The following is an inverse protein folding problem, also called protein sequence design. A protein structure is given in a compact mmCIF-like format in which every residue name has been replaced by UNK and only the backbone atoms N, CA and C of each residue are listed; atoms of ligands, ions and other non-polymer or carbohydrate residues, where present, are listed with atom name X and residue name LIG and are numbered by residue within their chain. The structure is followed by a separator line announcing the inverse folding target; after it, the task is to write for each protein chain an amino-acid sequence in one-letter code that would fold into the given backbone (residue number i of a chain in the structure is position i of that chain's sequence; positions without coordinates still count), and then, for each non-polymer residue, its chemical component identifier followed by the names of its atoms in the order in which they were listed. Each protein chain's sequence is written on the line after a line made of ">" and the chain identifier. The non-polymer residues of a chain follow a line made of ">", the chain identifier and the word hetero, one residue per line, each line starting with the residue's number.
data_IF_618805804745
#
_entry.id   IF_618805804745
#
_cell.length_a   1.000
_cell.length_b   1.000
_cell.length_c   1.000
_cell.angle_alpha   90.00
_cell.angle_beta   90.00
_cell.angle_gamma   90.00
#
_symmetry.space_group_name_H-M   'P 1'
#
loop_
_entity.id
_entity.type
_entity.pdbx_description
1 polymer ?
#
# COMPACT_ATOMS: atom_id res chain seq x y z
N UNK A 1 -15.00 -3.65 -12.51
CA UNK A 1 -14.58 -4.25 -10.91
C UNK A 1 -14.03 -3.01 -10.22
N UNK A 2 -13.45 -2.13 -10.49
CA UNK A 2 -12.74 -1.09 -9.86
C UNK A 2 -13.88 -0.28 -9.04
N UNK A 3 -15.02 0.22 -10.34
CA UNK A 3 -15.73 1.20 -9.29
C UNK A 3 -16.76 0.59 -8.60
N UNK A 4 -16.95 -1.25 -8.60
CA UNK A 4 -18.15 -1.28 -7.35
C UNK A 4 -17.51 -1.42 -6.66
N UNK A 5 -15.76 -1.65 -6.34
CA UNK A 5 -15.62 -2.26 -5.16
C UNK A 5 -14.62 -1.37 -4.24
N UNK A 6 -14.74 0.10 -5.13
CA UNK A 6 -14.81 1.32 -4.34
C UNK A 6 -15.62 1.35 -3.32
N UNK A 7 -16.99 1.35 -3.46
CA UNK A 7 -17.65 1.16 -2.62
C UNK A 7 -17.91 0.43 -1.34
N UNK A 8 -16.55 -0.21 -1.32
CA UNK A 8 -16.67 -1.17 -0.34
C UNK A 8 -15.63 -0.75 0.63
N UNK A 9 -14.83 0.77 0.17
CA UNK A 9 -14.14 1.26 1.10
C UNK A 9 -14.56 1.59 2.46
N UNK A 10 -13.44 0.76 3.51
CA UNK A 10 -13.73 1.61 5.04
C UNK A 10 -12.72 2.89 5.00
N UNK A 11 -12.83 3.83 5.26
CA UNK A 11 -12.20 4.25 5.27
C UNK A 11 -11.76 5.26 6.95
N UNK A 12 -12.15 4.98 7.99
CA UNK A 12 -12.56 5.11 9.65
C UNK A 12 -11.82 3.72 10.05
N UNK A 13 -11.15 4.29 11.31
CA UNK A 13 -10.10 3.26 11.83
C UNK A 13 -11.24 2.13 12.61
N UNK A 14 -11.15 0.73 12.84
CA UNK A 14 -11.95 0.01 13.49
C UNK A 14 -11.36 -0.40 14.40
N UNK A 15 -12.44 -0.80 15.84
CA UNK A 15 -12.38 -0.27 16.87
C UNK A 15 -10.86 -1.58 17.04
N UNK A 16 -10.96 -2.81 16.98
CA UNK A 16 -9.80 -3.53 16.95
C UNK A 16 -8.67 -3.17 16.77
N UNK A 17 -8.25 -1.96 15.83
CA UNK A 17 -7.08 -1.69 15.81
C UNK A 17 -6.26 -0.57 16.69
N UNK A 18 -7.29 0.23 17.48
CA UNK A 18 -6.97 1.25 18.74
C UNK A 18 -6.59 0.13 19.62
N UNK A 19 -7.20 -1.06 19.55
CA UNK A 19 -6.58 -1.83 21.16
C UNK A 19 -5.14 -2.35 20.76
N UNK A 20 -4.83 -2.72 19.74
CA UNK A 20 -3.33 -3.21 19.06
C UNK A 20 -2.56 -2.27 19.36
N UNK A 21 -3.01 -0.73 18.99
CA UNK A 21 -1.92 0.54 18.72
C UNK A 21 -2.23 0.60 20.47
N UNK A 22 -3.10 0.41 21.02
CA UNK A 22 -2.78 0.89 22.64
C UNK A 22 -2.06 -0.67 24.01
N UNK A 23 -2.30 -1.83 23.16
CA UNK A 23 -1.24 -2.63 23.83
C UNK A 23 0.20 -2.47 22.91
N UNK A 24 0.26 -2.25 21.93
CA UNK A 24 1.88 -2.20 21.59
C UNK A 24 2.30 -3.40 21.29
N UNK A 25 1.11 -4.33 20.30
CA UNK A 25 1.37 -5.24 20.16
C UNK A 25 0.82 -5.41 18.40
N UNK A 26 1.41 -4.48 17.30
CA UNK A 26 0.92 -4.07 16.45
C UNK A 26 2.25 -4.46 15.66
N UNK A 27 2.14 -5.18 14.98
CA UNK A 27 2.16 -6.06 13.60
C UNK A 27 2.02 -5.19 12.57
N UNK A 28 2.84 -4.49 12.00
CA UNK A 28 2.87 -4.07 10.15
C UNK A 28 3.88 -4.68 9.39
N UNK A 29 2.83 -4.87 8.38
CA UNK A 29 3.85 -5.67 6.96
C UNK A 29 4.37 -4.39 5.55
N UNK A 30 5.28 -5.15 5.45
CA UNK A 30 5.26 -3.45 3.81
C UNK A 30 5.66 -5.07 2.62
N UNK A 31 5.05 -4.57 1.53
CA UNK A 31 4.76 -4.88 0.02
C UNK A 31 5.62 -4.21 -1.21
N UNK A 32 6.12 -5.12 -1.30
CA UNK A 32 6.97 -4.59 -2.50
C UNK A 32 6.95 -5.21 -3.42
N UNK A 33 7.31 -5.14 -4.77
CA UNK A 33 7.70 -5.45 -5.86
C UNK A 33 8.26 -5.24 -6.89
N UNK A 34 9.27 -5.99 -7.04
CA UNK A 34 10.84 -5.41 -8.16
C UNK A 34 10.55 -6.35 -9.37
N UNK A 35 10.60 -5.50 -10.31
CA UNK A 35 10.74 -6.28 -11.96
C UNK A 35 12.45 -6.53 -12.11
N UNK A 36 12.76 -7.31 -12.94
CA UNK A 36 14.07 -7.42 -13.76
C UNK A 36 14.23 -6.43 -14.95
N UNK A 37 15.17 -6.09 -14.92
CA UNK A 37 16.14 -5.40 -15.89
C UNK A 37 16.32 -5.92 -17.39
N UNK A 38 16.31 -7.39 -17.16
CA UNK A 38 16.60 -8.22 -18.24
C UNK A 38 15.32 -8.51 -18.94
N UNK A 39 14.50 -9.07 -18.16
CA UNK A 39 12.99 -9.66 -18.77
C UNK A 39 11.60 -8.94 -17.64
N UNK A 40 10.96 -7.80 -18.03
CA UNK A 40 9.94 -6.81 -17.63
C UNK A 40 8.55 -7.66 -17.21
N UNK A 41 8.48 -9.62 -17.81
CA UNK A 41 8.08 -10.38 -17.48
C UNK A 41 8.25 -10.93 -15.96
N UNK A 42 9.58 -10.76 -15.61
CA UNK A 42 10.13 -11.70 -14.17
C UNK A 42 10.34 -10.13 -13.40
N UNK A 43 9.75 -10.74 -12.49
CA UNK A 43 9.68 -10.27 -10.64
C UNK A 43 10.06 -10.54 -9.88
N UNK A 44 10.28 -10.04 -8.43
CA UNK A 44 10.37 -10.65 -7.40
C UNK A 44 9.20 -9.65 -6.17
N UNK A 45 8.08 -10.20 -5.60
CA UNK A 45 7.59 -10.01 -5.07
C UNK A 45 7.80 -9.87 -3.47
N UNK A 46 7.75 -9.19 -2.43
CA UNK A 46 8.24 -9.48 -1.16
C UNK A 46 7.35 -8.93 0.17
N UNK A 47 7.74 -9.50 1.29
CA UNK A 47 6.46 -9.23 2.14
C UNK A 47 7.64 -9.29 3.69
N UNK A 48 7.71 -8.06 4.08
CA UNK A 48 8.44 -7.97 5.75
C UNK A 48 7.70 -7.74 6.43
N UNK A 49 7.36 -8.28 7.70
CA UNK A 49 6.46 -8.16 8.62
C UNK A 49 7.72 -7.40 9.88
N UNK A 50 7.11 -6.23 10.81
CA UNK A 50 7.75 -5.46 11.10
C UNK A 50 6.83 -5.39 12.73
N UNK A 51 7.71 -5.14 14.30
CA UNK A 51 6.91 -5.46 14.91
C UNK A 51 7.15 -3.48 15.59
N UNK A 52 5.69 -2.62 15.37
CA UNK A 52 5.74 -1.51 15.43
C UNK A 52 6.61 -1.04 16.59
N UNK A 53 6.44 -1.53 17.57
CA UNK A 53 6.99 -0.91 18.81
C UNK A 53 8.67 -0.92 18.84
N UNK A 54 9.25 -1.59 18.65
CA UNK A 54 10.51 -1.86 18.37
C UNK A 54 10.88 -1.58 16.75
N UNK A 55 10.51 -1.83 15.88
CA UNK A 55 10.86 -1.64 14.63
C UNK A 55 11.75 -2.87 14.16
N UNK A 56 11.13 -3.72 14.79
CA UNK A 56 12.13 -5.29 14.95
C UNK A 56 11.52 -5.87 13.78
N UNK A 57 12.27 -6.38 12.55
CA UNK A 57 12.17 -8.01 11.66
C UNK A 57 11.62 -8.59 12.43
N UNK A 58 10.35 -8.99 12.40
CA UNK A 58 9.64 -10.58 12.45
C UNK A 58 9.39 -11.50 11.89
N UNK A 59 9.72 -11.26 10.81
CA UNK A 59 9.52 -12.21 9.61
C UNK A 59 9.50 -11.76 8.49
N UNK A 60 10.17 -12.59 6.90
CA UNK A 60 10.14 -11.99 6.06
C UNK A 60 10.12 -13.14 4.84
N UNK A 61 9.40 -12.87 3.78
CA UNK A 61 9.29 -13.73 2.83
C UNK A 61 9.48 -13.22 1.36
N UNK A 62 10.13 -13.48 -0.02
CA UNK A 62 10.08 -13.20 -1.19
C UNK A 62 9.45 -14.50 -2.21
N UNK A 63 8.85 -14.21 -3.16
CA UNK A 63 8.24 -15.14 -4.39
C UNK A 63 9.02 -14.68 -5.52
N UNK A 64 9.57 -15.28 -6.20
CA UNK A 64 9.65 -14.84 -7.71
C UNK A 64 8.26 -15.48 -8.52
N UNK A 65 7.98 -13.55 -9.46
CA UNK A 65 6.58 -13.86 -10.47
C UNK A 65 7.14 -14.03 -11.80
N UNK A 66 6.15 -14.26 -12.49
CA UNK A 66 5.96 -14.37 -14.00
C UNK A 66 4.99 -13.79 -13.94
N UNK A 67 4.53 -12.62 -14.22
CA UNK A 67 3.52 -11.74 -15.15
C UNK A 67 2.94 -12.01 -16.19
N UNK A 68 1.79 -12.47 -16.48
CA UNK A 68 0.85 -12.67 -17.77
C UNK A 68 0.68 -11.46 -18.44
N UNK A 69 0.01 -10.11 -17.47
CA UNK A 69 -0.61 -9.39 -17.59
C UNK A 69 0.52 -8.55 -18.54
N UNK A 70 0.09 -7.57 -19.47
CA UNK A 70 0.72 -6.72 -20.05
C UNK A 70 0.52 -5.30 -18.79
N UNK A 71 1.79 -4.64 -19.21
CA UNK A 71 1.81 -3.27 -18.17
C UNK A 71 0.90 -2.05 -19.25
N UNK A 72 -0.08 -1.64 -18.44
CA UNK A 72 -0.92 -0.39 -18.70
C UNK A 72 -0.77 0.41 -17.52
N UNK A 73 -0.22 1.74 -18.07
CA UNK A 73 -0.49 2.91 -16.73
C UNK A 73 -1.49 3.39 -16.36
N UNK A 74 -1.85 2.77 -15.31
CA UNK A 74 -2.93 3.58 -14.00
C UNK A 74 -3.62 1.79 -13.78
N UNK A 75 -3.06 0.77 -14.42
CA UNK A 75 -3.83 -0.52 -14.05
C UNK A 75 -2.84 -1.82 -13.42
N UNK A 76 -1.31 -0.84 -12.88
CA UNK A 76 -0.44 -1.34 -12.50
C UNK A 76 -0.95 -2.30 -11.28
N UNK A 77 -1.95 -2.06 -10.65
CA UNK A 77 -2.60 -2.84 -9.22
C UNK A 77 -2.69 -4.00 -9.78
N UNK A 78 -3.30 -4.83 -11.25
CA UNK A 78 -3.24 -5.59 -11.61
C UNK A 78 -2.32 -6.68 -11.80
N UNK A 79 -1.28 -6.08 -11.73
CA UNK A 79 0.11 -6.77 -11.89
C UNK A 79 0.75 -7.42 -10.57
N UNK A 80 0.54 -6.15 -9.11
CA UNK A 80 1.31 -6.44 -8.29
C UNK A 80 0.41 -7.03 -7.43
N UNK A 81 -0.87 -7.09 -6.77
CA UNK A 81 -1.96 -7.32 -5.79
C UNK A 81 -2.01 -8.64 -6.16
N UNK A 82 -1.93 -9.47 -7.17
CA UNK A 82 -1.99 -11.19 -6.96
C UNK A 82 -0.90 -11.56 -6.34
N UNK A 83 0.18 -11.38 -6.77
CA UNK A 83 1.65 -11.78 -6.32
C UNK A 83 1.65 -11.33 -4.83
N UNK A 84 0.93 -10.20 -4.21
CA UNK A 84 0.78 -9.53 -2.96
C UNK A 84 -0.16 -10.52 -2.17
N UNK A 85 -1.27 -11.01 -2.41
CA UNK A 85 -2.38 -11.60 -1.85
C UNK A 85 -1.82 -13.43 -1.53
N UNK A 86 -0.75 -13.82 -2.68
CA UNK A 86 -0.35 -15.05 -2.64
C UNK A 86 0.73 -15.20 -1.03
N UNK A 87 1.39 -13.97 -1.08
CA UNK A 87 2.56 -14.11 0.32
C UNK A 87 1.50 -14.03 1.33
N UNK A 88 0.33 -12.96 1.09
CA UNK A 88 -0.05 -12.77 2.76
C UNK A 88 -1.02 -14.09 3.31
N UNK A 89 -1.66 -14.51 2.19
CA UNK A 89 -2.31 -15.74 2.54
C UNK A 89 -1.18 -17.39 2.98
N UNK A 90 0.53 -17.24 2.66
CA UNK A 90 1.34 -18.17 3.00
C UNK A 90 1.20 -17.63 4.51
N UNK A 91 1.68 -16.69 4.85
CA UNK A 91 1.76 -15.81 6.02
C UNK A 91 1.01 -16.04 6.79
N UNK A 92 -0.68 -16.08 6.55
CA UNK A 92 -1.63 -16.51 7.35
C UNK A 92 -2.14 -18.02 7.83
N UNK A 93 -1.85 -18.65 6.46
CA UNK A 93 -2.09 -20.17 6.39
C UNK A 93 -0.90 -20.80 7.61
N UNK A 94 0.34 -20.65 7.21
CA UNK A 94 1.64 -20.76 8.01
C UNK A 94 2.15 -20.19 9.26
N UNK A 95 2.11 -18.94 9.55
CA UNK A 95 2.90 -17.97 10.36
C UNK A 95 1.65 -17.10 10.80
N UNK A 96 0.74 -18.12 11.79
CA UNK A 96 -0.97 -16.91 12.52
C UNK A 96 0.21 -16.02 13.50
N UNK A 97 0.98 -16.28 14.27
CA UNK A 97 1.56 -15.22 15.35
C UNK A 97 2.30 -14.22 14.38
N UNK A 98 2.43 -14.42 13.13
CA UNK A 98 3.59 -13.11 11.93
C UNK A 98 2.68 -12.35 11.26
N UNK A 99 0.95 -12.75 11.43
CA UNK A 99 0.20 -11.72 10.02
C UNK A 99 0.16 -10.53 10.52
N UNK A 100 0.40 -10.02 9.68
CA UNK A 100 0.55 -8.43 9.64
C UNK A 100 -1.07 -7.69 9.70
N UNK A 101 -0.81 -6.81 10.51
CA UNK A 101 -2.26 -6.00 11.01
C UNK A 101 -2.98 -4.95 9.94
N UNK A 102 -1.62 -4.44 9.63
CA UNK A 102 -1.98 -3.11 8.93
C UNK A 102 -0.89 -3.27 7.74
N UNK A 103 -0.85 -3.49 6.12
CA UNK A 103 0.17 -3.36 5.62
C UNK A 103 0.11 -2.13 4.59
N UNK A 104 1.43 -1.86 4.19
CA UNK A 104 1.99 -0.74 3.85
C UNK A 104 2.19 -1.39 2.11
N UNK A 105 1.81 -0.62 1.29
CA UNK A 105 1.85 -1.36 0.05
C UNK A 105 2.50 -0.44 -1.07
N UNK A 106 3.87 -0.73 -1.46
CA UNK A 106 4.51 0.78 -2.30
C UNK A 106 3.40 0.91 -3.60
N UNK A 107 2.96 2.11 -3.09
CA UNK A 107 1.72 2.42 -4.71
C UNK A 107 0.48 3.48 -3.69
N UNK A 108 -0.26 3.41 -5.04
CA UNK A 108 -1.30 4.27 -4.38
C UNK A 108 -2.67 4.02 -3.14
N UNK A 109 -2.84 4.61 -2.88
CA UNK A 109 -4.47 4.40 -2.34
C UNK A 109 -5.66 4.94 -2.74
N UNK A 110 -6.19 5.31 -2.15
CA UNK A 110 -7.33 6.11 -2.54
C UNK A 110 -7.00 7.59 -3.28
N UNK A 111 -5.81 8.24 -2.97
CA UNK A 111 -5.05 9.06 -3.76
C UNK A 111 -4.63 8.36 -5.48
N UNK A 112 -5.68 8.10 -6.27
CA UNK A 112 -5.62 7.40 -7.61
C UNK A 112 -6.69 8.29 -8.53
N UNK A 113 -6.11 8.23 -9.60
CA UNK A 113 -7.23 9.15 -10.37
C UNK A 113 -8.78 8.38 -10.85
N UNK A 114 -8.92 6.95 -10.10
CA UNK A 114 -10.05 6.65 -10.11
C UNK A 114 -10.12 6.60 -8.35
N UNK A 115 -10.11 7.21 -7.34
CA UNK A 115 -10.25 6.98 -5.99
C UNK A 115 -9.76 5.40 -5.43
N UNK A 116 -9.28 4.99 -6.59
CA UNK A 116 -9.00 2.83 -5.95
C UNK A 116 -7.80 2.66 -6.80
N UNK A 117 -6.91 3.18 -5.90
CA UNK A 117 -5.44 2.62 -6.52
C UNK A 117 -5.11 0.88 -6.08
N UNK A 118 -3.93 0.50 -5.91
CA UNK A 118 -3.00 -0.86 -5.43
C UNK A 118 -3.63 -1.18 -4.30
N UNK A 119 -3.03 -0.51 -3.18
CA UNK A 119 -3.47 -0.41 -1.58
C UNK A 119 -4.77 -0.76 -1.52
N UNK A 120 -6.25 0.10 -1.86
CA UNK A 120 -7.27 -0.19 -1.65
C UNK A 120 -7.44 -1.66 -2.47
N UNK A 121 -7.15 -1.93 -3.66
CA UNK A 121 -7.84 -2.85 -4.42
C UNK A 121 -7.25 -4.19 -3.62
N UNK A 122 -5.55 -4.36 -2.66
CA UNK A 122 -5.66 -4.91 -2.17
C UNK A 122 -6.29 -5.21 -1.02
N UNK A 123 -6.86 -4.36 -0.45
CA UNK A 123 -7.12 -4.12 1.25
C UNK A 123 -8.88 -4.39 1.21
N UNK A 124 -9.60 -4.25 -0.14
CA UNK A 124 -10.80 -5.08 -0.16
C UNK A 124 -10.46 -6.31 -0.44
N UNK A 125 -9.55 -7.27 -1.25
CA UNK A 125 -9.58 -8.44 -1.17
C UNK A 125 -9.53 -9.04 -0.30
N UNK A 126 -8.39 -8.55 0.67
CA UNK A 126 -7.83 -9.18 1.66
C UNK A 126 -8.78 -9.04 2.95
N UNK A 127 -9.63 -8.66 2.85
CA UNK A 127 -10.57 -7.56 4.14
C UNK A 127 -9.33 -7.27 5.22
N UNK A 128 -8.14 -6.43 4.93
CA UNK A 128 -7.39 -6.12 5.86
C UNK A 128 -6.97 -4.56 5.73
N UNK A 129 -6.62 -4.19 6.88
CA UNK A 129 -6.13 -2.72 6.52
C UNK A 129 -5.24 -2.81 5.60
N UNK A 130 -5.11 -1.65 5.13
CA UNK A 130 -3.89 -1.25 3.76
C UNK A 130 -3.69 0.21 4.15
N UNK A 131 -2.19 0.85 4.05
CA UNK A 131 -2.06 1.78 3.31
C UNK A 131 -1.31 1.96 1.83
N UNK A 132 -0.97 2.84 1.47
CA UNK A 132 -0.66 3.27 0.45
C UNK A 132 0.31 3.92 0.37
N UNK A 133 1.85 3.85 0.05
CA UNK A 133 3.10 4.61 0.60
C UNK A 133 3.71 4.97 -1.06
N UNK A 134 3.18 6.20 -1.63
CA UNK A 134 3.60 6.17 -3.08
C UNK A 134 5.14 7.19 -2.96
N UNK A 135 6.23 6.52 -3.74
CA UNK A 135 7.40 7.41 -4.04
C UNK A 135 7.06 8.94 -4.81
N UNK A 136 6.15 8.68 -5.71
CA UNK A 136 5.53 9.84 -6.77
C UNK A 136 4.11 10.32 -6.26
N UNK A 137 3.40 11.86 -6.50
CA UNK A 137 2.37 12.07 -7.10
C UNK A 137 1.77 11.78 -8.11
N UNK A 138 0.78 11.02 -8.16
CA UNK A 138 -0.03 10.68 -9.45
C UNK A 138 -0.81 11.50 -10.06
N UNK A 139 -0.70 12.35 -10.71
CA UNK A 139 -1.25 13.48 -11.12
C UNK A 139 -1.75 13.13 -12.90
N UNK A 140 -2.75 13.09 -13.17
CA UNK A 140 -2.74 13.17 -15.07
C UNK A 140 -3.36 14.63 -15.27
N UNK A 141 -2.36 15.32 -15.95
CA UNK A 141 -2.75 16.61 -16.71
C UNK A 141 -4.30 16.97 -16.87
N UNK A 142 -5.04 16.16 -17.61
CA UNK A 142 -6.43 16.19 -17.51
C UNK A 142 -7.30 16.19 -16.32
N UNK A 143 -6.84 16.37 -15.02
CA UNK A 143 -7.14 16.73 -13.87
C UNK A 143 -7.49 18.38 -13.52
N UNK A 144 -8.00 19.02 -14.60
CA UNK A 144 -8.50 20.30 -14.02
C UNK A 144 -10.13 20.46 -14.14
N UNK A 145 -10.65 19.14 -14.66
CA UNK A 145 -11.89 19.06 -14.66
C UNK A 145 -13.03 18.46 -13.99
N UNK A 146 -12.86 17.13 -13.14
CA UNK A 146 -13.36 16.46 -12.80
C UNK A 146 -12.75 15.48 -11.51
N UNK A 147 -11.68 14.96 -10.98
CA UNK A 147 -10.90 14.57 -9.52
C UNK A 147 -11.29 15.50 -8.49
N UNK A 148 -12.09 14.43 -7.15
CA UNK A 148 -12.30 15.37 -6.25
C UNK A 148 -11.31 16.27 -5.42
N UNK A 149 -9.47 15.54 -6.12
CA UNK A 149 -8.45 16.13 -5.10
C UNK A 149 -7.94 16.89 -6.76
N UNK A 150 -7.89 18.02 -6.68
CA UNK A 150 -6.62 19.07 -7.38
C UNK A 150 -5.75 18.88 -6.39
N UNK A 151 -4.17 18.82 -6.99
CA UNK A 151 -2.94 18.77 -6.11
C UNK A 151 -3.03 20.17 -5.73
N UNK A 152 -3.12 21.10 -5.26
CA UNK A 152 -3.83 21.91 -4.60
C UNK A 152 -4.35 21.44 -3.32
N UNK A 153 -5.84 20.90 -3.61
CA UNK A 153 -6.47 20.25 -2.18
C UNK A 153 -5.71 19.37 -1.49
N UNK A 154 -5.13 18.58 -2.58
CA UNK A 154 -3.77 17.64 -1.82
C UNK A 154 -2.40 17.82 -0.65
N UNK A 155 -1.94 19.18 -1.14
CA UNK A 155 -1.22 19.90 -0.69
C UNK A 155 -2.02 20.80 0.51
N UNK A 156 -3.22 20.93 0.51
CA UNK A 156 -3.42 21.84 1.78
C UNK A 156 -4.23 21.11 2.73
N UNK A 157 -4.32 19.61 1.98
CA UNK A 157 -4.92 18.94 3.17
C UNK A 157 -3.60 17.96 4.00
N UNK A 158 -2.90 17.73 2.96
CA UNK A 158 -1.30 17.42 3.73
C UNK A 158 -1.04 18.20 4.69
N UNK A 159 -1.23 19.43 4.19
CA UNK A 159 -0.81 21.00 5.35
C UNK A 159 -1.10 21.13 6.66
N UNK A 160 -2.66 20.73 5.80
CA UNK A 160 -3.97 20.85 7.51
C UNK A 160 -3.83 19.55 8.45
N UNK A 161 -2.82 17.96 7.94
CA UNK A 161 -3.42 16.85 8.76
C UNK A 161 -1.78 17.15 8.97
N UNK A 162 -0.66 17.32 9.08
CA UNK A 162 0.54 16.68 9.02
C UNK A 162 1.53 18.00 9.89
N UNK A 163 1.01 18.35 10.74
CA UNK A 163 2.10 18.92 12.00
C UNK A 163 3.53 18.62 11.70
N UNK A 164 4.16 18.32 10.94
CA UNK A 164 5.51 17.80 10.86
C UNK A 164 6.47 19.04 11.32
N UNK A 165 7.06 18.42 12.76
CA UNK A 165 8.26 19.66 12.79
C UNK A 165 9.44 19.57 12.10
N UNK A 166 9.87 20.63 11.51
CA UNK A 166 10.51 21.27 10.09
C UNK A 166 12.01 20.56 10.70
N UNK A 167 12.04 19.57 11.51
CA UNK A 167 14.00 19.50 11.73
C UNK A 167 13.87 17.84 11.83
N UNK A 168 12.74 17.34 11.27
CA UNK A 168 12.78 15.70 11.33
C UNK A 168 12.59 15.25 9.27
N UNK A 169 12.62 16.09 8.81
CA UNK A 169 13.30 15.67 7.38
C UNK A 169 14.67 16.54 6.67
N UNK A 170 15.70 15.15 7.24
CA UNK A 170 16.61 15.12 6.69
C UNK A 170 17.13 15.41 4.86
N UNK A 171 18.40 16.14 4.30
CA UNK A 171 18.41 16.35 3.12
C UNK A 171 17.86 15.46 2.15
N UNK A 172 17.00 15.96 1.32
CA UNK A 172 16.86 14.62 0.32
C UNK A 172 18.03 14.49 -0.81
N UNK A 173 18.39 13.47 -1.03
CA UNK A 173 19.56 13.66 -2.13
C UNK A 173 18.84 13.06 -3.78
N UNK A 174 19.19 14.06 -3.98
CA UNK A 174 18.50 14.18 -5.96
C UNK A 174 18.95 12.63 -6.55
#
# INVERSE_FOLDING_TARGET
>A
EQNIQCQSLILEDPLWLRGQIASQRLLVGGLDISFSKIDSKRAVAALAVVEMKSLKLVYTISQPVQLTTPYIPTFLAYREVDPFERLYAYVTQHYVNRVPHILLVDGNGTLHPRGFGCACLLGCRLNCSTIGVAKKLLVTESDEVNSHFSVLQIKQSLANKVSLDPKTLGPRKA
#
